data_IF_735064611893
#
_entry.id   IF_735064611893
#
_cell.length_a   1.000
_cell.length_b   1.000
_cell.length_c   1.000
_cell.angle_alpha   90.00
_cell.angle_beta   90.00
_cell.angle_gamma   90.00
#
_symmetry.space_group_name_H-M   'P 1'
#
loop_
_entity.id
_entity.type
_entity.pdbx_description
1 polymer ?
#
# COMPACT_ATOMS: atom_id res chain seq x y z
N UNK A 1 0.87 -2.92 -17.45
CA UNK A 1 -0.71 -2.26 -16.80
C UNK A 1 0.09 -2.24 -15.18
N UNK A 2 -0.90 -1.40 -14.63
CA UNK A 2 -0.92 -1.27 -12.95
C UNK A 2 -2.25 -1.58 -12.13
N UNK A 3 -1.96 -2.14 -11.30
CA UNK A 3 -3.33 -2.74 -10.35
C UNK A 3 -2.57 -2.43 -8.94
N UNK A 4 -3.81 -1.57 -8.30
CA UNK A 4 -3.49 -1.76 -6.96
C UNK A 4 -5.25 -1.75 -5.91
N UNK A 5 -4.56 -2.98 -4.97
CA UNK A 5 -5.75 -3.69 -4.64
C UNK A 5 -5.29 -2.75 -3.06
N UNK A 6 -6.81 -2.67 -2.41
CA UNK A 6 -6.85 -2.17 -1.29
C UNK A 6 -7.86 -2.93 0.02
N UNK A 7 -8.97 -4.11 -0.84
CA UNK A 7 -9.67 -4.60 -0.55
C UNK A 7 -9.71 -5.57 0.75
N UNK A 8 -8.06 -6.68 0.65
CA UNK A 8 -7.50 -7.56 1.43
C UNK A 8 -7.16 -7.17 2.49
N UNK A 9 -8.32 -6.43 3.48
CA UNK A 9 -7.56 -5.62 4.93
C UNK A 9 -7.77 -7.12 5.64
N UNK A 10 -7.81 -8.34 5.97
CA UNK A 10 -7.91 -9.36 7.00
C UNK A 10 -7.39 -10.54 5.98
N UNK A 11 -6.75 -10.98 7.18
CA UNK A 11 -6.19 -12.65 7.39
C UNK A 11 -7.10 -13.30 6.24
N UNK A 12 -6.77 -13.84 5.32
CA UNK A 12 -7.31 -15.15 4.47
C UNK A 12 -8.78 -14.41 3.41
N UNK A 13 -8.18 -12.99 3.33
CA UNK A 13 -9.21 -12.30 1.94
C UNK A 13 -7.63 -12.08 0.91
N UNK A 14 -8.42 -12.25 -0.24
CA UNK A 14 -7.45 -12.25 -1.75
C UNK A 14 -8.63 -11.59 -2.88
N UNK A 15 -7.99 -10.56 -3.13
CA UNK A 15 -9.07 -10.09 -5.00
C UNK A 15 -8.37 -10.44 -6.04
N UNK A 16 -6.89 -10.89 -5.91
CA UNK A 16 -6.13 -11.31 -7.54
C UNK A 16 -6.07 -13.10 -7.71
N UNK A 17 -5.91 -13.30 -8.47
CA UNK A 17 -5.25 -14.37 -9.03
C UNK A 17 -4.08 -14.73 -8.48
N UNK A 18 -3.32 -15.52 -7.51
CA UNK A 18 -1.92 -15.69 -7.56
C UNK A 18 -0.96 -15.44 -8.32
N UNK A 19 -1.42 -16.10 -9.78
CA UNK A 19 -0.84 -15.90 -11.30
C UNK A 19 -0.49 -14.32 -11.59
N UNK A 20 -0.81 -13.64 -10.83
CA UNK A 20 -1.02 -12.37 -11.36
C UNK A 20 0.60 -11.42 -10.70
N UNK A 21 0.45 -11.79 -9.13
CA UNK A 21 1.43 -11.85 -8.45
C UNK A 21 2.64 -12.48 -8.65
N UNK A 22 2.47 -13.72 -9.08
CA UNK A 22 3.40 -14.07 -9.55
C UNK A 22 4.88 -13.73 -10.67
N UNK A 23 3.96 -12.76 -11.90
CA UNK A 23 4.33 -12.33 -12.79
C UNK A 23 4.81 -10.87 -12.75
N UNK A 24 4.06 -10.13 -11.42
CA UNK A 24 3.99 -8.52 -11.18
C UNK A 24 5.70 -8.40 -10.51
N UNK A 25 5.73 -7.04 -10.14
CA UNK A 25 6.24 -5.82 -9.94
C UNK A 25 5.90 -5.60 -8.23
N UNK A 26 5.92 -6.55 -7.49
CA UNK A 26 4.72 -6.13 -6.45
C UNK A 26 5.41 -5.18 -5.10
N UNK A 27 4.94 -4.14 -5.14
CA UNK A 27 5.41 -3.54 -3.94
C UNK A 27 4.37 -2.94 -3.03
N UNK A 28 4.14 -2.98 -1.68
CA UNK A 28 3.49 -3.21 -0.90
C UNK A 28 3.35 -1.70 0.21
N UNK A 29 2.86 -1.43 0.92
CA UNK A 29 2.90 -0.21 2.39
C UNK A 29 4.22 -0.62 2.89
N UNK A 30 3.78 -1.31 3.83
CA UNK A 30 4.63 -2.36 4.70
C UNK A 30 4.86 -3.71 4.63
N UNK A 31 6.20 -4.29 4.67
CA UNK A 31 5.76 -5.31 4.57
C UNK A 31 5.21 -6.67 5.79
N UNK A 32 5.21 -5.77 7.05
CA UNK A 32 5.19 -6.74 7.87
C UNK A 32 3.44 -6.39 7.94
N UNK A 33 2.63 -5.75 7.55
CA UNK A 33 1.45 -5.49 7.72
C UNK A 33 0.91 -6.38 6.49
N UNK A 34 0.94 -6.26 5.06
CA UNK A 34 1.29 -6.85 4.13
C UNK A 34 1.03 -8.48 4.45
N UNK A 35 1.99 -9.03 4.65
CA UNK A 35 2.01 -10.19 4.73
C UNK A 35 1.29 -11.17 5.83
N UNK A 36 0.63 -10.25 6.73
CA UNK A 36 -0.29 -10.51 7.36
C UNK A 36 -1.60 -10.19 6.87
N UNK A 37 -2.48 -9.42 6.50
CA UNK A 37 -3.82 -8.75 5.96
C UNK A 37 -3.43 -8.25 4.83
N UNK A 38 -3.03 -7.90 3.71
CA UNK A 38 -2.42 -7.32 2.43
C UNK A 38 -3.16 -8.53 1.65
N UNK A 39 -3.12 -8.43 0.07
CA UNK A 39 -3.11 -9.21 -0.57
C UNK A 39 -2.42 -10.40 -1.11
N UNK A 40 -0.85 -9.98 -0.14
CA UNK A 40 -0.22 -11.14 -1.09
C UNK A 40 -0.29 -12.04 0.58
N UNK A 41 -0.78 -12.26 1.54
CA UNK A 41 -1.32 -13.04 2.67
C UNK A 41 -1.70 -14.47 2.12
N UNK A 42 -2.50 -14.50 1.48
CA UNK A 42 -2.92 -15.56 0.91
C UNK A 42 -2.18 -16.55 0.29
N UNK A 43 -1.68 -15.93 -1.06
CA UNK A 43 -0.69 -16.41 -1.57
C UNK A 43 1.20 -17.10 -0.93
N UNK A 44 1.03 -16.03 0.11
CA UNK A 44 2.28 -16.39 1.49
C UNK A 44 2.00 -17.53 2.04
N UNK A 45 0.89 -17.72 2.74
CA UNK A 45 0.61 -18.54 3.51
C UNK A 45 0.76 -20.19 2.55
N UNK A 46 0.33 -19.90 1.63
CA UNK A 46 0.16 -21.07 0.42
C UNK A 46 1.75 -21.41 -0.11
N UNK A 47 2.12 -20.75 0.26
CA UNK A 47 3.79 -20.78 -0.57
C UNK A 47 3.55 -20.98 -2.10
N UNK A 48 2.25 -20.22 -2.80
CA UNK A 48 2.60 -19.66 -3.82
C UNK A 48 3.58 -18.23 -4.73
N UNK A 49 3.72 -17.67 -3.36
CA UNK A 49 5.23 -16.51 -3.80
C UNK A 49 5.59 -16.62 -2.39
N UNK A 50 6.96 -16.11 -2.34
CA UNK A 50 7.47 -15.43 -0.87
C UNK A 50 8.24 -13.97 -0.91
N UNK A 51 8.39 -14.23 -0.10
CA UNK A 51 9.47 -12.32 0.58
C UNK A 51 9.58 -12.06 -0.87
N UNK A 52 10.68 -12.63 -1.35
CA UNK A 52 11.70 -12.27 -2.65
C UNK A 52 10.70 -11.85 -3.75
N UNK A 53 9.18 -12.11 -3.83
CA UNK A 53 8.70 -11.97 -5.10
C UNK A 53 8.27 -10.77 -4.69
N UNK A 54 8.48 -9.72 -3.39
CA UNK A 54 7.86 -8.39 -3.17
C UNK A 54 9.49 -7.43 -3.41
N UNK A 55 8.72 -6.42 -4.26
CA UNK A 55 9.97 -5.61 -4.80
C UNK A 55 10.14 -4.45 -4.19
N UNK A 56 9.47 -4.40 -3.47
CA UNK A 56 9.63 -2.94 -2.69
C UNK A 56 8.47 -2.72 -1.18
N UNK A 57 8.92 -1.89 -0.59
CA UNK A 57 8.05 -1.07 0.23
C UNK A 57 7.93 0.65 -0.88
N UNK A 58 6.78 0.92 -0.62
CA UNK A 58 6.44 2.14 -1.37
C UNK A 58 7.19 3.71 -0.64
N UNK A 59 7.73 3.02 0.34
CA UNK A 59 8.77 4.19 0.93
C UNK A 59 9.73 4.27 -0.04
N UNK A 60 10.80 2.63 0.07
CA UNK A 60 11.66 2.89 -0.83
C UNK A 60 11.45 3.36 -2.03
N UNK A 61 10.67 3.37 -3.04
CA UNK A 61 10.29 3.88 -3.97
C UNK A 61 10.63 5.49 -4.25
N UNK A 62 9.48 5.71 -3.13
CA UNK A 62 9.74 7.00 -2.74
C UNK A 62 10.79 7.89 -2.81
N UNK A 63 11.85 7.54 -1.66
CA UNK A 63 12.84 7.77 -1.40
C UNK A 63 14.14 7.53 -2.01
N UNK A 64 13.59 6.95 -3.81
CA UNK A 64 14.87 6.68 -4.58
C UNK A 64 15.86 5.82 -4.39
N UNK A 65 15.30 4.78 -3.63
CA UNK A 65 16.38 3.66 -2.66
C UNK A 65 15.90 2.36 -4.19
N UNK A 66 15.08 2.54 -4.16
CA UNK A 66 14.46 1.51 -5.73
C UNK A 66 13.40 1.89 -6.74
N UNK A 67 13.86 1.09 -8.01
CA UNK A 67 12.99 1.81 -8.95
C UNK A 67 11.90 2.08 -9.17
N UNK A 68 10.75 2.18 -9.50
CA UNK A 68 9.65 1.94 -9.66
C UNK A 68 9.17 1.49 -10.89
N UNK A 69 8.58 1.69 -11.26
CA UNK A 69 7.77 0.79 -13.10
C UNK A 69 8.74 1.49 -13.68
N UNK A 70 9.79 0.56 -14.70
CA UNK A 70 10.82 0.88 -15.66
C UNK A 70 9.87 0.59 -17.01
N UNK A 71 9.21 -0.15 -17.70
CA UNK A 71 9.00 0.01 -18.68
C UNK A 71 7.21 -0.16 -19.03
N UNK A 72 6.48 -0.29 -20.15
CA UNK A 72 5.16 -0.30 -20.43
C UNK A 72 4.71 -1.35 -20.12
N UNK A 73 5.84 -2.63 -20.56
CA UNK A 73 5.69 -3.98 -20.56
C UNK A 73 5.47 -4.83 -19.28
N UNK A 74 6.10 -3.80 -18.39
CA UNK A 74 5.63 -4.42 -16.59
C UNK A 74 4.17 -4.79 -16.22
N UNK A 75 3.79 -5.90 -15.27
CA UNK A 75 2.55 -5.87 -14.83
C UNK A 75 3.49 -5.08 -13.07
N UNK A 76 2.99 -3.92 -13.17
CA UNK A 76 3.00 -3.54 -11.65
C UNK A 76 1.93 -3.79 -10.50
N UNK A 77 1.98 -4.08 -9.37
CA UNK A 77 0.70 -4.54 -8.25
C UNK A 77 1.31 -3.79 -7.30
N UNK A 78 0.88 -2.98 -6.74
CA UNK A 78 0.14 -2.02 -5.10
C UNK A 78 -0.74 -2.38 -4.75
N UNK A 79 0.09 -3.24 -3.41
CA UNK A 79 -1.10 -3.64 -2.38
C UNK A 79 -1.00 -2.75 -1.09
N UNK A 80 -2.00 -2.31 -0.89
CA UNK A 80 -1.61 -1.47 0.59
C UNK A 80 -2.93 -1.69 1.59
N UNK A 81 -2.83 -2.08 2.74
CA UNK A 81 -3.25 -2.76 3.69
C UNK A 81 -4.07 -1.28 5.01
N UNK A 82 -3.64 -0.27 4.28
CA UNK A 82 -3.63 1.44 5.24
C UNK A 82 -2.44 0.98 6.56
N UNK A 83 -1.98 2.29 6.86
CA UNK A 83 -1.12 2.33 8.15
C UNK A 83 -1.89 3.96 8.11
N UNK A 84 -1.89 3.99 9.45
CA UNK A 84 -2.10 5.39 10.47
C UNK A 84 -1.87 6.03 10.45
N UNK A 85 0.08 5.97 10.14
CA UNK A 85 0.53 7.06 9.50
C UNK A 85 0.02 8.02 8.51
N UNK A 86 -0.72 7.54 7.68
CA UNK A 86 -0.72 8.00 6.40
C UNK A 86 -1.95 8.66 6.20
N UNK A 87 -2.99 8.13 7.02
CA UNK A 87 -4.07 9.05 8.34
C UNK A 87 -3.40 10.34 8.91
N UNK A 88 -2.76 9.98 9.54
CA UNK A 88 -2.38 11.23 10.38
C UNK A 88 -1.20 12.65 9.67
N UNK A 89 -0.72 11.67 8.91
CA UNK A 89 -0.14 13.19 7.81
C UNK A 89 -1.27 14.00 6.97
N UNK A 90 -2.44 12.96 6.27
CA UNK A 90 -3.01 13.53 5.56
C UNK A 90 -4.06 14.93 6.82
N UNK A 91 -3.99 14.32 7.75
CA UNK A 91 -5.25 14.96 8.58
C UNK A 91 -4.56 16.30 9.18
N UNK A 92 -3.08 16.19 9.34
CA UNK A 92 -2.37 17.52 9.68
C UNK A 92 -2.07 18.07 8.37
N UNK A 93 -2.33 17.83 7.02
CA UNK A 93 -1.74 18.60 6.12
C UNK A 93 -3.29 19.72 5.70
N UNK A 94 -4.22 18.55 5.79
CA UNK A 94 -5.52 19.31 5.60
C UNK A 94 -5.92 20.52 6.91
N UNK A 95 -5.66 20.13 7.94
CA UNK A 95 -5.48 20.92 9.10
C UNK A 95 -4.44 22.18 9.37
N UNK A 96 -3.18 22.19 8.86
CA UNK A 96 -2.62 23.13 7.93
C UNK A 96 -3.07 24.40 7.37
N UNK A 97 -3.57 23.51 5.94
CA UNK A 97 -4.36 24.11 5.04
C UNK A 97 -5.27 24.85 5.37
N UNK A 98 -6.10 24.63 6.49
CA UNK A 98 -7.76 25.12 6.98
C UNK A 98 -7.29 26.31 7.23
N UNK A 99 -6.32 26.27 8.75
CA UNK A 99 -5.73 27.06 9.59
C UNK A 99 -5.43 28.48 8.15
N UNK A 100 -4.34 28.30 7.24
CA UNK A 100 -4.01 29.25 6.17
C UNK A 100 -4.84 29.75 5.45
N UNK A 101 -6.23 29.04 5.00
CA UNK A 101 -7.53 29.35 4.43
C UNK A 101 -8.15 30.41 5.18
N UNK A 102 -7.94 29.61 6.59
CA UNK A 102 -9.32 30.36 7.68
C UNK A 102 -10.78 29.89 7.82
N UNK A 103 -10.78 28.57 6.80
CA UNK A 103 -11.92 27.99 6.88
C UNK A 103 -12.10 27.03 8.21
N UNK A 104 -13.30 26.54 8.53
CA UNK A 104 -13.23 25.35 9.24
C UNK A 104 -14.04 26.49 10.35
N UNK A 105 -14.53 25.36 11.76
CA UNK A 105 -14.57 25.97 12.88
C UNK A 105 -14.20 25.45 14.07
N UNK A 106 -13.78 26.03 15.01
CA UNK A 106 -13.27 25.45 16.23
C UNK A 106 -14.37 25.07 17.30
N UNK A 107 -14.18 23.46 17.43
CA UNK A 107 -15.42 23.34 18.31
C UNK A 107 -14.59 22.33 19.54
N UNK A 108 -15.39 22.93 20.92
CA UNK A 108 -14.78 21.88 22.40
C UNK A 108 -15.54 20.73 22.33
N UNK A 109 -14.54 19.82 22.51
CA UNK A 109 -15.05 18.37 22.57
C UNK A 109 -14.94 18.37 24.40
N UNK A 110 -15.88 18.24 24.87
CA UNK A 110 -16.14 17.85 26.05
C UNK A 110 -15.86 16.54 26.38
#
# INVERSE_FOLDING_TARGET
MHITCIGADAVGKEELDPVILQRAKIVVDDWAQASHSGEINVPLSRGLITKENVWAEIGEIVAGLKPGRQSQDEITVFTSTGLAVQDAVTAKIAYCKALVAKVGRFIKIV
#
